data_IF_038589928985
#
_entry.id   IF_038589928985
#
_cell.length_a   1.000
_cell.length_b   1.000
_cell.length_c   1.000
_cell.angle_alpha   90.00
_cell.angle_beta   90.00
_cell.angle_gamma   90.00
#
_symmetry.space_group_name_H-M   'P 1'
#
loop_
_entity.id
_entity.type
_entity.pdbx_description
1 polymer ?
#
# COMPACT_ATOMS: atom_id res chain seq x y z
N UNK A 1 23.80 -15.35 -14.13
CA UNK A 1 22.11 -15.45 -14.60
C UNK A 1 21.91 -13.47 -14.46
N UNK A 2 21.49 -13.02 -15.58
CA UNK A 2 20.68 -11.40 -15.50
C UNK A 2 19.96 -11.63 -14.31
N UNK A 3 19.78 -11.02 -13.63
CA UNK A 3 18.52 -10.95 -13.01
C UNK A 3 16.88 -10.75 -13.68
N UNK A 4 16.26 -11.47 -13.88
CA UNK A 4 15.30 -11.29 -14.64
C UNK A 4 13.63 -11.68 -13.85
N UNK A 5 12.61 -10.14 -14.11
CA UNK A 5 11.32 -10.76 -13.46
C UNK A 5 10.79 -12.03 -14.19
N UNK A 6 9.79 -12.65 -13.38
CA UNK A 6 8.98 -13.62 -13.55
C UNK A 6 7.82 -12.73 -13.38
N UNK A 7 6.84 -11.95 -13.96
CA UNK A 7 5.76 -11.71 -13.48
C UNK A 7 4.64 -12.73 -13.40
N UNK A 8 4.19 -13.71 -14.09
CA UNK A 8 3.64 -14.97 -13.90
C UNK A 8 4.25 -15.59 -13.10
N UNK A 9 4.92 -16.01 -12.34
CA UNK A 9 5.38 -16.84 -11.26
C UNK A 9 5.22 -16.10 -10.11
N UNK A 10 5.91 -14.89 -10.12
CA UNK A 10 5.94 -14.10 -8.81
C UNK A 10 4.41 -13.95 -8.33
N UNK A 11 3.49 -13.61 -9.39
CA UNK A 11 1.83 -13.75 -9.14
C UNK A 11 1.63 -14.77 -8.77
N UNK A 12 2.12 -15.95 -8.38
CA UNK A 12 1.81 -16.97 -8.08
C UNK A 12 1.97 -17.04 -6.91
N UNK A 13 3.25 -16.87 -6.73
CA UNK A 13 3.70 -16.76 -5.20
C UNK A 13 3.11 -15.97 -3.96
N UNK A 14 3.02 -14.87 -4.57
CA UNK A 14 1.89 -14.02 -4.03
C UNK A 14 0.83 -14.64 -3.71
N UNK A 15 0.04 -14.85 -4.70
CA UNK A 15 -1.03 -15.73 -4.31
C UNK A 15 -0.95 -16.73 -2.89
N UNK A 16 -0.48 -17.38 -3.04
CA UNK A 16 -0.03 -18.47 -1.94
C UNK A 16 0.18 -17.91 -0.49
N UNK A 17 1.58 -16.76 -0.17
CA UNK A 17 1.72 -15.65 0.89
C UNK A 17 0.31 -15.32 1.01
N UNK A 18 -0.55 -14.59 0.37
CA UNK A 18 -1.59 -13.90 0.05
C UNK A 18 -3.07 -14.91 0.84
N UNK A 19 -2.58 -16.29 0.19
CA UNK A 19 -3.55 -17.29 1.63
C UNK A 19 -2.95 -17.66 2.87
N UNK A 20 -1.69 -17.89 3.01
CA UNK A 20 -1.51 -18.27 4.21
C UNK A 20 -1.39 -16.93 5.25
N UNK A 21 -1.42 -15.72 4.87
CA UNK A 21 -1.87 -14.49 5.48
C UNK A 21 -3.23 -14.43 6.14
N UNK A 22 -4.26 -14.63 4.95
CA UNK A 22 -5.59 -15.19 5.26
C UNK A 22 -5.53 -15.95 6.26
N UNK A 23 -4.66 -17.17 6.14
CA UNK A 23 -4.97 -18.13 7.66
C UNK A 23 -4.76 -17.54 8.88
N UNK A 24 -3.96 -16.63 9.11
CA UNK A 24 -3.09 -16.40 10.47
C UNK A 24 -3.86 -15.27 10.63
N UNK A 25 -4.71 -14.07 9.66
CA UNK A 25 -5.39 -13.03 10.14
C UNK A 25 -7.06 -13.85 10.29
N UNK A 26 -7.31 -14.75 10.46
CA UNK A 26 -8.40 -15.02 10.51
C UNK A 26 -8.36 -15.92 11.71
N UNK A 27 -7.33 -16.50 11.98
CA UNK A 27 -6.95 -17.30 13.48
C UNK A 27 -6.83 -15.89 14.51
N UNK A 28 -5.80 -14.98 14.09
CA UNK A 28 -5.47 -14.33 15.06
C UNK A 28 -5.24 -13.00 14.44
N UNK A 29 -5.96 -11.85 14.59
CA UNK A 29 -5.74 -10.20 13.85
C UNK A 29 -4.95 -9.52 14.37
N UNK A 30 -3.39 -9.57 14.53
CA UNK A 30 -2.56 -9.56 15.08
C UNK A 30 -2.23 -8.05 14.19
N UNK A 31 -1.21 -7.02 14.79
CA UNK A 31 -0.66 -6.52 13.52
C UNK A 31 0.29 -7.07 12.41
N UNK A 32 1.08 -8.07 12.77
CA UNK A 32 2.06 -8.66 11.89
C UNK A 32 1.11 -9.08 10.59
N UNK A 33 -0.12 -10.47 11.10
CA UNK A 33 -0.93 -11.05 9.65
C UNK A 33 -1.58 -9.82 9.09
N UNK A 34 -2.43 -9.39 10.07
CA UNK A 34 -3.06 -8.01 9.26
C UNK A 34 -1.93 -6.94 8.22
N UNK A 35 -1.20 -7.03 8.32
CA UNK A 35 -0.14 -5.91 7.84
C UNK A 35 0.45 -7.03 6.41
N UNK A 36 0.58 -8.11 7.08
CA UNK A 36 1.06 -9.13 6.13
C UNK A 36 0.09 -9.28 4.85
N UNK A 37 -1.46 -9.53 5.41
CA UNK A 37 -2.72 -9.26 4.40
C UNK A 37 -2.64 -8.09 3.38
N UNK A 38 -2.79 -6.73 4.17
CA UNK A 38 -3.00 -5.14 3.67
C UNK A 38 -1.81 -5.41 2.47
N UNK A 39 -0.15 -5.74 2.55
CA UNK A 39 0.95 -5.52 2.16
C UNK A 39 0.95 -6.67 0.56
N UNK A 40 -0.14 -8.01 0.95
CA UNK A 40 -0.05 -8.78 -0.07
C UNK A 40 -0.83 -8.81 -0.73
N UNK A 41 -1.88 -8.07 -0.29
CA UNK A 41 -3.34 -7.70 -1.67
C UNK A 41 -2.60 -6.48 -2.56
N UNK A 42 -1.81 -5.67 -1.65
CA UNK A 42 -1.21 -4.81 -2.84
C UNK A 42 0.04 -4.67 -3.49
N UNK A 43 0.99 -6.16 -3.52
CA UNK A 43 1.44 -6.22 -4.33
C UNK A 43 1.15 -7.15 -5.57
N UNK A 44 -0.21 -8.21 -5.21
CA UNK A 44 -1.04 -8.43 -6.39
C UNK A 44 -1.66 -7.52 -6.85
N UNK A 45 -2.00 -6.68 -6.61
CA UNK A 45 -2.77 -5.21 -7.24
C UNK A 45 -1.79 -4.53 -8.15
N UNK A 46 -0.11 -4.56 -8.15
CA UNK A 46 0.89 -4.05 -8.85
C UNK A 46 1.04 -5.47 -9.68
N UNK A 47 1.34 -6.50 -9.52
CA UNK A 47 1.59 -7.43 -10.42
C UNK A 47 0.38 -7.81 -11.55
N UNK A 48 -0.91 -7.45 -11.20
CA UNK A 48 -1.67 -7.58 -11.92
C UNK A 48 -1.81 -6.41 -12.86
N UNK A 49 -1.07 -5.21 -12.56
CA UNK A 49 -0.96 -3.91 -12.75
C UNK A 49 0.62 -3.92 -14.01
N UNK A 50 1.31 -4.70 -13.65
CA UNK A 50 2.46 -5.29 -14.56
C UNK A 50 1.62 -5.98 -15.72
N UNK A 51 1.34 -7.10 -15.64
CA UNK A 51 0.87 -7.66 -16.71
C UNK A 51 0.12 -6.94 -17.51
N UNK A 52 -1.00 -5.66 -17.09
CA UNK A 52 -1.81 -5.12 -17.94
C UNK A 52 -0.62 -4.01 -19.15
N UNK A 53 0.35 -4.13 -18.35
CA UNK A 53 1.68 -3.04 -19.28
C UNK A 53 2.01 -4.31 -20.21
N UNK A 54 2.35 -5.44 -20.37
CA UNK A 54 2.82 -6.32 -20.96
C UNK A 54 2.03 -6.49 -22.45
N UNK A 55 2.35 -6.73 -23.20
CA UNK A 55 2.23 -7.02 -24.64
C UNK A 55 1.52 -8.83 -24.56
N UNK A 56 0.49 -8.95 -25.86
CA UNK A 56 0.58 -10.50 -26.21
C UNK A 56 -0.07 -11.25 -25.04
N UNK A 57 -0.33 -11.05 -24.02
CA UNK A 57 -0.91 -11.65 -22.82
C UNK A 57 -2.18 -12.41 -23.33
N UNK A 58 -2.33 -13.87 -23.08
CA UNK A 58 -3.45 -14.56 -22.56
C UNK A 58 -4.88 -13.51 -22.21
N UNK A 59 -6.13 -13.72 -23.00
CA UNK A 59 -7.35 -12.49 -22.43
C UNK A 59 -7.46 -12.68 -20.77
N UNK A 60 -7.31 -11.77 -20.02
CA UNK A 60 -7.54 -11.93 -18.36
C UNK A 60 -7.88 -10.52 -18.00
N UNK A 61 -8.39 -10.01 -18.28
CA UNK A 61 -8.73 -8.25 -18.04
C UNK A 61 -10.06 -8.70 -17.03
N UNK A 62 -10.62 -9.55 -17.51
CA UNK A 62 -11.90 -10.06 -16.41
C UNK A 62 -12.19 -10.84 -15.28
N UNK A 63 -11.47 -11.66 -15.43
CA UNK A 63 -11.29 -12.26 -13.99
C UNK A 63 -9.99 -11.50 -13.19
N UNK A 64 -9.43 -10.63 -13.87
CA UNK A 64 -8.26 -9.60 -13.22
C UNK A 64 -9.19 -8.28 -12.56
N UNK A 65 -10.36 -7.84 -13.10
CA UNK A 65 -11.03 -6.79 -12.73
C UNK A 65 -11.78 -7.27 -11.51
N UNK A 66 -12.63 -8.80 -11.54
CA UNK A 66 -13.20 -9.18 -10.47
C UNK A 66 -12.07 -9.22 -9.20
N UNK A 67 -10.72 -9.59 -9.04
CA UNK A 67 -9.74 -9.67 -8.15
C UNK A 67 -9.47 -8.48 -7.89
N UNK A 68 -8.97 -7.34 -8.83
CA UNK A 68 -9.06 -6.21 -8.00
C UNK A 68 -10.03 -5.37 -7.30
N UNK A 69 -11.25 -5.48 -7.18
CA UNK A 69 -13.05 -5.16 -6.80
C UNK A 69 -12.57 -5.91 -5.23
N UNK A 70 -12.04 -7.34 -5.37
CA UNK A 70 -12.07 -7.90 -4.08
C UNK A 70 -10.97 -7.76 -2.85
N UNK A 71 -9.76 -7.90 -3.81
CA UNK A 71 -8.24 -7.32 -3.11
C UNK A 71 -8.86 -5.55 -2.54
N UNK A 72 -9.41 -5.08 -3.26
CA UNK A 72 -9.69 -3.53 -2.37
C UNK A 72 -10.39 -3.22 -1.26
N UNK A 73 -11.45 -4.53 -1.44
CA UNK A 73 -12.21 -4.77 -0.19
C UNK A 73 -11.71 -5.14 1.42
N UNK A 74 -10.64 -5.97 0.76
CA UNK A 74 -9.92 -6.54 2.09
C UNK A 74 -8.97 -5.55 2.61
N UNK A 75 -8.13 -5.29 1.62
CA UNK A 75 -7.52 -4.19 2.18
C UNK A 75 -7.81 -2.91 2.63
N UNK A 76 -9.15 -2.75 2.36
CA UNK A 76 -9.53 -1.50 3.45
C UNK A 76 -9.82 -2.01 4.61
N UNK A 77 -10.43 -3.43 4.76
CA UNK A 77 -11.22 -3.19 6.29
C UNK A 77 -9.66 -3.83 7.13
N UNK A 78 -8.84 -4.51 6.49
CA UNK A 78 -6.93 -5.12 7.03
C UNK A 78 -6.55 -3.25 7.28
N UNK A 79 -6.61 -2.46 6.59
CA UNK A 79 -6.02 -1.16 6.45
C UNK A 79 -6.56 -0.48 7.57
N UNK A 80 -7.90 -0.66 7.88
CA UNK A 80 -8.28 -0.08 9.11
C UNK A 80 -8.31 -0.65 10.59
N UNK A 81 -7.91 -1.74 10.41
CA UNK A 81 -6.66 -2.42 11.29
C UNK A 81 -5.59 -1.49 12.00
N UNK A 82 -4.65 -1.72 10.63
CA UNK A 82 -3.65 -1.12 10.87
C UNK A 82 -3.37 0.02 10.96
N UNK A 83 -4.39 0.84 10.69
CA UNK A 83 -4.14 2.42 10.61
C UNK A 83 -4.21 2.56 12.23
N UNK A 84 -5.29 1.70 13.04
CA UNK A 84 -5.67 2.41 14.20
C UNK A 84 -4.40 1.25 15.04
N UNK A 85 -3.47 0.37 14.88
CA UNK A 85 -2.44 -0.32 15.14
C UNK A 85 -0.95 0.74 15.30
N UNK A 86 -1.12 1.75 13.89
CA UNK A 86 -0.22 2.70 13.93
C UNK A 86 -0.42 3.93 14.63
N UNK A 87 -1.70 4.27 14.51
CA UNK A 87 -2.15 5.85 15.21
C UNK A 87 -2.03 5.10 16.91
N UNK A 88 -2.13 4.37 17.32
CA UNK A 88 -1.75 4.04 18.96
C UNK A 88 -0.37 3.86 19.22
N UNK A 89 0.63 3.51 17.98
CA UNK A 89 1.85 3.95 18.49
C UNK A 89 2.60 4.82 18.08
N UNK A 90 1.81 6.33 17.63
CA UNK A 90 2.16 7.28 17.61
C UNK A 90 1.66 8.49 18.64
N UNK A 91 0.97 8.14 19.73
CA UNK A 91 0.66 8.77 20.68
C UNK A 91 1.86 9.40 21.73
N UNK A 92 2.30 10.54 22.20
CA UNK A 92 3.03 10.41 22.65
C UNK A 92 3.07 10.69 24.30
N UNK A 93 4.01 9.99 25.02
CA UNK A 93 4.04 10.53 26.50
C UNK A 93 2.55 9.53 27.40
N UNK A 94 2.66 9.74 28.35
CA UNK A 94 1.46 9.25 29.42
C UNK A 94 0.95 10.15 30.20
N UNK A 95 -0.44 10.66 29.96
CA UNK A 95 -1.06 11.36 29.96
C UNK A 95 -2.76 10.69 30.19
N UNK A 96 -3.45 11.52 30.59
CA UNK A 96 -5.07 11.29 31.12
C UNK A 96 -5.54 11.38 29.55
N UNK A 97 -5.14 12.07 29.00
CA UNK A 97 -5.88 12.88 27.02
C UNK A 97 -4.97 11.71 26.81
N UNK A 98 -3.87 10.90 26.36
CA UNK A 98 -3.38 10.11 26.02
C UNK A 98 -3.54 8.72 26.33
N UNK A 99 -4.18 8.26 27.61
CA UNK A 99 -4.94 7.31 27.80
C UNK A 99 -6.57 6.89 27.55
N UNK A 100 -6.96 8.32 27.07
CA UNK A 100 -8.50 8.08 26.41
C UNK A 100 -8.33 8.39 24.89
N UNK A 101 -7.01 8.42 24.23
CA UNK A 101 -7.24 8.22 23.11
C UNK A 101 -6.64 7.18 22.78
N UNK A 102 -5.93 6.29 23.67
CA UNK A 102 -5.48 4.88 23.36
C UNK A 102 -6.37 3.72 23.77
N UNK A 103 -7.40 4.50 24.90
CA UNK A 103 -8.53 3.19 25.47
C UNK A 103 -9.56 3.34 23.92
N UNK A 104 -10.00 4.74 23.12
CA UNK A 104 -10.88 5.08 22.25
C UNK A 104 -10.07 4.06 20.93
N UNK A 105 -9.03 4.26 20.77
CA UNK A 105 -8.57 3.33 19.67
C UNK A 105 -8.59 2.28 19.80
N UNK A 106 -7.95 1.46 20.92
CA UNK A 106 -8.37 -0.17 21.24
C UNK A 106 -9.68 -0.37 21.13
N UNK A 107 -10.65 0.20 21.44
CA UNK A 107 -12.23 -0.16 21.16
C UNK A 107 -12.44 -0.37 19.95
N UNK A 108 -11.73 0.84 18.94
CA UNK A 108 -12.06 1.02 17.63
C UNK A 108 -11.25 -0.03 16.57
N UNK A 109 -10.14 -0.33 16.96
CA UNK A 109 -9.41 -1.52 16.78
C UNK A 109 -10.44 -3.13 16.72
N UNK A 110 -11.08 -3.18 17.68
CA UNK A 110 -11.63 -4.68 18.41
C UNK A 110 -12.48 -4.51 17.29
N UNK A 111 -13.25 -3.50 16.98
CA UNK A 111 -14.73 -3.31 16.16
C UNK A 111 -13.89 -3.48 14.61
N UNK A 112 -12.97 -2.52 14.05
CA UNK A 112 -12.28 -2.92 12.74
C UNK A 112 -11.66 -4.60 12.61
N UNK A 113 -10.95 -5.48 13.60
CA UNK A 113 -10.87 -6.40 13.40
C UNK A 113 -11.78 -7.83 13.19
N UNK A 114 -12.80 -7.61 13.93
CA UNK A 114 -14.58 -7.99 13.86
C UNK A 114 -14.96 -7.91 12.15
N UNK A 115 -14.77 -6.78 11.90
CA UNK A 115 -15.24 -6.26 9.91
C UNK A 115 -14.29 -6.67 9.01
N UNK A 116 -12.89 -7.20 9.45
CA UNK A 116 -11.77 -7.26 8.60
C UNK A 116 -12.38 -8.83 8.74
N UNK A 117 -12.42 -9.52 9.45
CA UNK A 117 -12.84 -11.22 9.91
C UNK A 117 -13.96 -11.60 8.67
N UNK A 118 -15.23 -10.35 8.68
CA UNK A 118 -16.58 -10.74 8.05
C UNK A 118 -15.86 -10.16 6.71
N UNK A 119 -15.00 -9.58 6.48
CA UNK A 119 -14.91 -9.04 5.22
C UNK A 119 -14.13 -10.40 4.33
N UNK A 120 -13.18 -10.82 5.03
CA UNK A 120 -12.32 -12.15 4.75
C UNK A 120 -13.20 -13.46 4.15
N UNK A 121 -14.25 -13.54 5.22
CA UNK A 121 -15.62 -14.56 5.23
C UNK A 121 -15.89 -14.19 3.95
N UNK A 122 -16.78 -13.34 3.42
CA UNK A 122 -17.39 -12.73 2.00
C UNK A 122 -16.65 -12.75 0.54
N UNK A 123 -15.36 -12.38 1.18
CA UNK A 123 -14.81 -11.99 -0.27
C UNK A 123 -13.49 -13.51 -0.63
N UNK A 124 -13.49 -14.04 0.12
CA UNK A 124 -11.61 -14.69 -0.08
C UNK A 124 -11.97 -15.69 -1.04
N UNK A 125 -12.93 -17.12 -0.88
CA UNK A 125 -13.11 -17.93 -2.29
C UNK A 125 -13.49 -17.14 -3.39
N UNK A 126 -14.63 -16.29 -3.45
CA UNK A 126 -14.24 -15.67 -4.52
C UNK A 126 -13.09 -14.71 -5.46
N UNK A 127 -12.21 -14.10 -4.45
CA UNK A 127 -10.91 -14.21 -4.65
C UNK A 127 -9.87 -14.75 -5.51
N UNK A 128 -9.71 -15.77 -4.53
CA UNK A 128 -8.91 -16.94 -4.43
C UNK A 128 -9.36 -17.85 -6.04
N UNK A 129 -10.69 -17.47 -5.94
CA UNK A 129 -11.16 -18.04 -7.63
C UNK A 129 -10.95 -17.03 -8.38
N UNK A 130 -10.84 -16.45 -8.48
CA UNK A 130 -10.63 -15.01 -9.66
C UNK A 130 -9.15 -14.97 -9.64
N UNK A 131 -8.08 -15.22 -8.75
CA UNK A 131 -6.63 -15.73 -9.02
C UNK A 131 -6.21 -16.92 -9.67
N UNK A 132 -6.56 -17.87 -9.17
CA UNK A 132 -6.67 -18.67 -10.22
C UNK A 132 -6.52 -19.15 -11.43
N UNK A 133 -8.08 -18.59 -11.68
CA UNK A 133 -8.58 -18.13 -13.31
C UNK A 133 -7.61 -17.66 -14.21
N UNK A 134 -7.04 -16.55 -13.27
CA UNK A 134 -5.82 -16.15 -14.16
C UNK A 134 -4.79 -16.26 -14.69
N UNK A 135 -3.87 -17.44 -13.11
CA UNK A 135 -3.20 -18.49 -12.96
C UNK A 135 -2.86 -19.58 -14.18
N UNK A 136 -4.42 -20.05 -14.07
CA UNK A 136 -4.71 -20.87 -15.51
C UNK A 136 -4.88 -20.36 -16.59
N UNK A 137 -5.34 -19.36 -17.10
CA UNK A 137 -5.34 -18.53 -18.51
C UNK A 137 -3.64 -17.75 -18.71
N UNK A 138 -3.14 -17.62 -17.38
CA UNK A 138 -1.60 -17.04 -18.11
C UNK A 138 -0.57 -18.38 -18.27
N UNK A 139 -1.13 -19.31 -17.62
CA UNK A 139 -0.10 -20.79 -17.83
C UNK A 139 0.79 -21.08 -18.88
N UNK A 140 0.53 -20.76 -20.15
CA UNK A 140 1.07 -21.15 -21.03
C UNK A 140 2.17 -20.04 -21.26
N UNK A 141 2.16 -19.34 -20.63
CA UNK A 141 3.29 -17.84 -21.08
C UNK A 141 3.99 -18.09 -19.09
N UNK A 142 4.17 -18.99 -18.78
CA UNK A 142 4.71 -19.06 -17.29
C UNK A 142 6.15 -18.54 -17.55
N UNK A 143 6.44 -18.75 -18.14
CA UNK A 143 8.21 -18.77 -18.64
C UNK A 143 8.40 -17.50 -19.14
N UNK A 144 7.35 -16.58 -19.05
CA UNK A 144 7.80 -15.37 -19.45
C UNK A 144 8.65 -14.12 -18.51
N UNK A 145 9.46 -14.02 -19.04
CA UNK A 145 10.08 -13.17 -18.36
C UNK A 145 10.50 -11.74 -19.39
N UNK A 146 10.74 -10.72 -17.90
CA UNK A 146 11.72 -9.34 -18.54
C UNK A 146 12.77 -8.88 -18.01
N UNK A 147 13.38 -8.11 -18.57
CA UNK A 147 14.64 -7.46 -18.44
C UNK A 147 14.71 -6.61 -17.29
N UNK A 148 15.58 -6.48 -16.51
CA UNK A 148 15.17 -5.83 -15.26
C UNK A 148 15.14 -4.02 -16.10
N UNK A 149 15.88 -3.45 -17.03
CA UNK A 149 15.81 -2.56 -17.49
C UNK A 149 14.41 -2.14 -18.08
N UNK A 150 13.58 -2.73 -18.75
CA UNK A 150 12.52 -2.82 -19.24
C UNK A 150 11.03 -2.95 -17.84
N UNK A 151 11.97 -3.38 -17.19
CA UNK A 151 10.72 -3.93 -15.70
C UNK A 151 10.94 -1.82 -15.14
N UNK A 152 12.05 -1.76 -14.94
CA UNK A 152 12.08 -0.42 -14.20
C UNK A 152 11.90 0.73 -15.28
N UNK A 153 11.56 0.53 -16.44
CA UNK A 153 10.89 1.62 -17.69
C UNK A 153 9.81 1.66 -17.30
N UNK A 154 8.92 0.17 -17.24
CA UNK A 154 7.59 0.26 -17.13
C UNK A 154 7.05 0.94 -15.90
N UNK A 155 8.21 0.62 -14.61
CA UNK A 155 7.94 1.24 -13.04
C UNK A 155 7.41 2.72 -13.61
N UNK A 156 8.35 3.52 -14.19
CA UNK A 156 8.36 4.73 -14.00
C UNK A 156 7.61 5.38 -15.04
N UNK A 157 7.38 4.96 -15.92
CA UNK A 157 6.27 5.54 -17.11
C UNK A 157 4.99 4.86 -16.09
N UNK A 158 4.29 4.00 -15.46
CA UNK A 158 3.38 3.75 -15.03
C UNK A 158 3.38 4.51 -13.57
N UNK A 159 4.23 5.35 -13.15
CA UNK A 159 4.42 6.57 -12.17
C UNK A 159 4.05 7.32 -12.98
N UNK A 160 5.01 8.19 -13.59
CA UNK A 160 4.40 9.11 -14.74
C UNK A 160 3.19 9.53 -15.10
N UNK A 161 2.41 8.17 -15.64
CA UNK A 161 1.21 8.38 -16.32
C UNK A 161 -0.43 8.36 -14.90
N UNK A 162 0.41 8.08 -13.59
CA UNK A 162 -0.46 8.19 -12.56
C UNK A 162 -0.22 8.64 -11.25
N UNK A 163 1.01 9.25 -11.40
CA UNK A 163 0.92 10.64 -10.55
C UNK A 163 0.52 11.84 -10.81
N UNK A 164 -0.40 12.79 -9.88
CA UNK A 164 -0.56 13.94 -10.07
C UNK A 164 1.17 14.60 -10.57
N UNK A 165 0.31 15.68 -11.44
CA UNK A 165 1.43 16.75 -11.89
C UNK A 165 1.96 17.59 -10.65
N UNK A 166 3.22 17.56 -10.82
CA UNK A 166 4.14 18.79 -10.25
C UNK A 166 3.53 19.59 -10.42
N UNK A 167 2.66 20.52 -9.24
CA UNK A 167 2.42 21.43 -9.32
C UNK A 167 2.91 22.38 -7.87
N UNK A 168 2.97 23.93 -8.49
CA UNK A 168 3.84 24.43 -6.98
C UNK A 168 3.21 24.55 -5.73
N UNK A 169 1.95 24.40 -5.52
CA UNK A 169 0.66 24.20 -4.58
C UNK A 169 -0.06 22.74 -4.97
N UNK A 170 0.13 21.75 -3.82
CA UNK A 170 -0.48 20.33 -4.14
C UNK A 170 -1.65 20.54 -2.80
N UNK A 171 -2.34 19.98 -3.11
CA UNK A 171 -3.33 19.63 -1.62
C UNK A 171 -3.14 18.33 -1.32
N UNK A 172 -3.92 18.32 -0.67
CA UNK A 172 -4.05 16.74 0.35
C UNK A 172 -4.01 15.52 -0.77
N UNK A 173 -5.24 15.85 -1.04
CA UNK A 173 -5.85 14.91 -2.28
C UNK A 173 -4.94 14.62 -3.49
N UNK A 174 -4.22 15.70 -3.71
CA UNK A 174 -2.96 15.34 -4.75
C UNK A 174 -1.55 14.62 -4.29
N UNK A 175 -1.27 14.82 -2.93
CA UNK A 175 0.04 14.75 -2.10
C UNK A 175 -0.56 13.55 -1.82
N UNK A 176 -1.95 12.68 -1.34
CA UNK A 176 -2.42 11.36 -0.95
C UNK A 176 -1.84 10.67 -2.44
N UNK A 177 -2.13 10.70 -3.98
CA UNK A 177 -2.68 10.30 -4.85
C UNK A 177 -1.17 9.62 -5.26
N UNK A 178 -0.13 10.90 -5.06
CA UNK A 178 1.30 11.15 -5.12
C UNK A 178 1.60 9.65 -4.46
N UNK A 179 1.43 9.37 -3.44
CA UNK A 179 2.07 8.48 -2.56
C UNK A 179 1.64 7.13 -2.62
N UNK A 180 -0.03 7.32 -3.03
CA UNK A 180 -0.27 5.86 -3.68
C UNK A 180 0.45 5.67 -4.87
N UNK A 181 0.61 6.33 -6.38
CA UNK A 181 1.16 6.23 -7.04
C UNK A 181 3.15 5.47 -6.98
N UNK A 182 3.49 5.80 -6.02
CA UNK A 182 4.59 5.58 -5.65
C UNK A 182 4.68 4.24 -4.91
N UNK A 183 3.67 4.27 -3.88
CA UNK A 183 3.62 2.86 -3.39
C UNK A 183 3.75 1.62 -4.37
N UNK A 184 2.52 2.06 -5.45
CA UNK A 184 2.68 0.77 -6.37
C UNK A 184 3.42 0.78 -7.51
N UNK A 185 4.20 1.43 -7.89
CA UNK A 185 5.69 2.06 -8.73
C UNK A 185 6.78 1.07 -8.07
N UNK A 186 6.62 1.35 -6.69
CA UNK A 186 7.86 0.59 -6.26
C UNK A 186 7.34 -1.03 -6.08
N UNK A 187 6.26 -1.53 -5.79
CA UNK A 187 6.01 -3.10 -5.83
C UNK A 187 5.98 -3.40 -7.11
N UNK A 188 5.58 -2.92 -8.49
CA UNK A 188 6.51 -3.41 -9.35
C UNK A 188 8.15 -3.44 -9.55
N UNK A 189 8.48 -2.37 -9.21
CA UNK A 189 9.87 -2.44 -9.27
C UNK A 189 10.46 -3.72 -8.46
N UNK A 190 9.60 -3.95 -7.42
CA UNK A 190 10.19 -5.41 -6.47
C UNK A 190 9.89 -6.53 -7.40
N UNK A 191 9.57 -6.89 -8.42
CA UNK A 191 9.36 -7.92 -9.25
C UNK A 191 10.49 -8.29 -10.07
N UNK A 192 11.71 -7.84 -9.79
CA UNK A 192 12.41 -8.35 -10.26
C UNK A 192 13.89 -7.80 -8.76
N UNK A 193 15.04 -8.71 -8.66
CA UNK A 193 16.06 -8.36 -7.24
C UNK A 193 17.34 -8.22 -8.19
N UNK A 194 17.25 -7.51 -9.12
CA UNK A 194 18.53 -6.66 -9.77
C UNK A 194 18.67 -5.56 -9.01
N UNK A 195 20.23 -4.66 -8.96
CA UNK A 195 20.24 -4.14 -8.08
C UNK A 195 19.74 -2.71 -8.89
N UNK A 196 19.65 -2.49 -9.85
CA UNK A 196 18.81 -1.12 -10.62
C UNK A 196 17.28 -0.89 -10.39
N UNK A 197 16.49 -2.36 -10.49
CA UNK A 197 15.00 -2.27 -9.92
C UNK A 197 15.69 -2.38 -8.58
N UNK A 198 16.16 -2.54 -7.70
CA UNK A 198 15.99 -2.10 -6.02
C UNK A 198 16.43 -0.86 -5.78
N UNK A 199 17.08 -0.84 -6.38
CA UNK A 199 17.68 0.81 -6.58
C UNK A 199 16.13 1.71 -6.72
N UNK A 200 16.08 1.50 -7.47
CA UNK A 200 14.39 2.18 -7.93
C UNK A 200 13.42 2.11 -6.93
N UNK A 201 13.13 1.01 -6.85
CA UNK A 201 12.17 0.57 -5.57
C UNK A 201 12.19 1.55 -4.25
N UNK A 202 13.55 1.58 -3.81
CA UNK A 202 14.20 2.29 -2.52
C UNK A 202 13.97 3.87 -2.82
N UNK A 203 13.87 4.13 -4.23
CA UNK A 203 13.56 5.27 -4.29
C UNK A 203 12.01 6.14 -3.75
N UNK A 204 11.26 4.97 -4.99
CA UNK A 204 9.47 4.97 -4.62
C UNK A 204 9.27 4.67 -2.67
N UNK A 205 10.08 4.15 -2.25
CA UNK A 205 10.25 3.56 -0.85
C UNK A 205 9.98 4.66 -0.27
N UNK A 206 11.25 5.32 -0.43
CA UNK A 206 11.47 6.76 0.51
C UNK A 206 10.57 8.02 0.59
N UNK A 207 9.89 8.00 -1.09
CA UNK A 207 8.45 8.74 -1.05
C UNK A 207 7.42 8.42 -0.60
N UNK A 208 7.08 6.82 -0.49
CA UNK A 208 6.18 6.40 0.65
C UNK A 208 6.37 6.87 2.01
N UNK A 209 7.53 6.25 2.65
CA UNK A 209 7.43 6.59 4.47
C UNK A 209 7.15 7.66 4.75
N UNK A 210 8.33 8.74 3.93
CA UNK A 210 7.33 10.18 4.27
C UNK A 210 6.92 10.15 4.48
N UNK A 211 5.31 10.55 3.41
CA UNK A 211 4.17 10.28 2.79
C UNK A 211 3.33 9.88 3.62
N UNK A 212 3.90 8.50 4.30
CA UNK A 212 3.29 7.69 5.06
C UNK A 212 2.99 8.26 6.59
N UNK A 213 4.12 8.99 7.42
CA UNK A 213 4.43 9.69 8.22
C UNK A 213 3.51 10.89 8.35
N UNK A 214 3.65 11.41 6.87
CA UNK A 214 2.75 12.67 7.28
C UNK A 214 0.68 12.08 7.13
N UNK A 215 0.78 11.52 6.09
CA UNK A 215 -0.75 11.13 6.49
C UNK A 215 -1.21 10.39 7.83
N UNK A 216 -0.26 9.71 8.42
CA UNK A 216 -0.39 9.00 10.03
C UNK A 216 -0.87 9.97 10.57
N UNK A 217 0.20 11.29 10.85
CA UNK A 217 -0.67 12.29 12.11
C UNK A 217 -1.33 13.09 11.51
N UNK A 218 -1.59 13.39 10.45
CA UNK A 218 -2.59 13.88 9.78
C UNK A 218 -3.97 13.49 10.13
N UNK A 219 -4.09 11.98 10.19
CA UNK A 219 -4.88 10.91 10.40
C UNK A 219 -5.45 11.31 12.74
N UNK A 220 -3.88 11.04 12.77
CA UNK A 220 -4.00 11.47 14.64
C UNK A 220 -4.73 12.76 15.03
N UNK A 221 -4.12 13.77 14.19
CA UNK A 221 -4.30 15.25 14.30
C UNK A 221 -5.97 15.48 14.30
N UNK A 222 -6.30 14.93 13.28
CA UNK A 222 -8.20 15.08 13.04
C UNK A 222 -8.42 14.52 14.58
N UNK A 223 -8.13 13.16 14.62
CA UNK A 223 -8.64 12.44 16.00
C UNK A 223 -8.81 13.40 16.98
N UNK A 224 -7.76 14.06 17.60
CA UNK A 224 -7.43 14.39 18.35
C UNK A 224 -8.05 15.86 19.09
N UNK A 225 -8.57 16.74 17.81
CA UNK A 225 -8.96 17.81 17.09
C UNK A 225 -10.56 17.20 17.95
N UNK A 226 -11.47 16.63 17.59
CA UNK A 226 -12.46 15.53 17.78
C UNK A 226 -13.08 14.72 19.04
N UNK A 227 -11.90 14.88 19.63
CA UNK A 227 -11.63 14.12 21.07
C UNK A 227 -11.83 15.01 22.18
N UNK A 228 -10.06 15.58 21.99
CA UNK A 228 -9.63 15.98 22.98
C UNK A 228 -10.05 17.79 22.76
N UNK A 229 -10.68 18.04 21.45
CA UNK A 229 -10.59 19.51 21.28
C UNK A 229 -9.27 20.14 21.30
N UNK A 230 -9.16 21.31 20.69
CA UNK A 230 -7.95 21.90 20.33
C UNK A 230 -7.27 22.63 20.64
N UNK A 231 -7.55 23.21 22.42
CA UNK A 231 -7.29 23.71 23.48
C UNK A 231 -6.45 22.76 24.20
N UNK A 232 -6.55 21.51 23.93
CA UNK A 232 -5.48 20.05 24.42
C UNK A 232 -4.56 20.45 23.94
N UNK A 233 -3.35 20.02 25.14
CA UNK A 233 -2.10 20.09 24.67
C UNK A 233 -1.54 19.51 24.32
N UNK A 234 -1.72 17.78 24.25
CA UNK A 234 -1.83 17.18 23.48
C UNK A 234 -2.12 17.14 21.89
N UNK A 235 -3.53 17.29 21.92
CA UNK A 235 -3.73 17.53 20.55
C UNK A 235 -3.02 18.62 19.93
N UNK A 236 -2.43 19.86 20.15
CA UNK A 236 -1.49 20.67 19.75
C UNK A 236 0.16 20.09 19.31
N UNK A 237 0.39 19.16 20.56
CA UNK A 237 1.80 18.27 20.33
C UNK A 237 1.46 17.64 18.97
N UNK A 238 0.31 16.82 18.53
CA UNK A 238 0.20 16.04 17.48
C UNK A 238 -0.01 16.93 16.15
N UNK A 239 -0.63 17.96 16.33
CA UNK A 239 -0.49 18.93 14.99
C UNK A 239 0.63 19.52 14.73
N UNK A 240 1.81 19.88 15.43
CA UNK A 240 3.19 20.33 15.13
C UNK A 240 3.92 19.16 14.61
N UNK A 241 3.72 17.91 15.33
CA UNK A 241 4.03 16.89 14.07
C UNK A 241 3.79 16.48 12.83
N UNK A 242 2.42 16.78 12.87
CA UNK A 242 1.48 16.56 11.52
C UNK A 242 2.10 17.65 11.01
N UNK A 243 2.28 19.19 10.50
CA UNK A 243 3.45 20.15 9.87
C UNK A 243 4.58 19.64 9.71
N UNK A 244 5.23 19.14 10.81
CA UNK A 244 6.61 19.14 10.57
C UNK A 244 6.95 17.78 9.21
N UNK A 245 6.02 16.68 9.77
CA UNK A 245 6.10 15.80 8.33
C UNK A 245 5.67 16.01 7.05
N UNK A 246 4.69 16.94 7.16
CA UNK A 246 3.83 17.16 6.26
C UNK A 246 4.76 18.23 4.95
N UNK A 247 5.94 19.16 5.68
CA UNK A 247 7.32 20.08 5.45
C UNK A 247 8.20 19.03 4.87
N UNK A 248 8.41 17.93 5.81
CA UNK A 248 9.49 16.99 5.22
C UNK A 248 9.05 16.07 3.64
N UNK A 249 7.55 15.96 3.28
CA UNK A 249 6.99 15.12 2.78
C UNK A 249 7.36 16.13 1.25
N UNK A 250 7.00 17.04 1.52
CA UNK A 250 7.13 18.25 0.44
C UNK A 250 8.26 18.46 0.28
N UNK A 251 9.49 18.74 0.94
CA UNK A 251 10.79 18.59 0.48
C UNK A 251 11.56 17.88 -0.28
N UNK A 252 10.98 15.98 0.31
CA UNK A 252 11.06 14.98 -0.60
C UNK A 252 10.75 15.17 -1.52
N UNK A 253 9.77 15.49 -2.05
CA UNK A 253 8.58 15.57 -3.27
C UNK A 253 9.37 16.41 -4.42
N UNK A 254 10.29 17.53 -3.91
CA UNK A 254 11.03 18.68 -4.46
C UNK A 254 12.58 18.28 -5.00
N UNK A 255 13.09 17.05 -3.95
CA UNK A 255 14.15 16.08 -4.44
C UNK A 255 13.90 15.31 -4.99
N UNK A 256 13.01 14.82 -5.59
CA UNK A 256 13.01 13.66 -6.38
C UNK A 256 13.57 13.72 -7.88
N UNK A 257 14.69 12.81 -8.40
CA UNK A 257 15.33 13.12 -9.60
C UNK A 257 14.01 13.51 -10.64
N UNK A 258 14.40 14.08 -11.72
CA UNK A 258 13.59 14.64 -12.37
C UNK A 258 13.68 13.74 -13.46
N UNK A 259 14.23 12.78 -13.57
CA UNK A 259 14.39 11.68 -14.28
C UNK A 259 12.97 10.80 -14.10
N UNK A 260 12.40 10.11 -13.07
CA UNK A 260 10.77 9.50 -12.11
C UNK A 260 9.91 10.71 -12.56
N UNK A 261 10.42 11.66 -12.97
CA UNK A 261 8.97 12.94 -13.63
C UNK A 261 8.75 13.49 -14.85
N UNK A 262 9.76 13.37 -15.48
CA UNK A 262 9.63 13.37 -16.88
C UNK A 262 10.22 11.84 -17.63
N UNK A 263 9.44 11.03 -17.72
CA UNK A 263 9.21 9.97 -18.61
C UNK A 263 7.65 10.08 -19.26
#
# INVERSE_FOLDING_TARGET
MAAEAHPVRTLRELVTSLEAAITLTVADPKPRPVHHLRTGTRRIEAQLELLTLLPDLPKHDQPAVKARKRLRKLRRAAGRVRDLDVLRDLIPSRSDEAEQLQSFFKHQRERAAHRLIAAIDKHQAKLIRALENILETLAPVESLNLATEELAALARDWYARNAPAAAAEQNHRQLHSTRKAAKLARYISESATATSTRSLARTFESLQQSGGTWHDWLTLSDIAHRRLGDSSRLTQTITRHCERSLAEYQRHLKSLPQKLINA
#
